data_IF_312594493396
#
_entry.id   IF_312594493396
#
_cell.length_a   1.000
_cell.length_b   1.000
_cell.length_c   1.000
_cell.angle_alpha   90.00
_cell.angle_beta   90.00
_cell.angle_gamma   90.00
#
_symmetry.space_group_name_H-M   'P 1'
#
loop_
_entity.id
_entity.type
_entity.pdbx_description
1 polymer ?
#
# COMPACT_ATOMS: atom_id res chain seq x y z
N UNK A 1 -11.30 12.45 -14.40
CA UNK A 1 -10.68 13.39 -15.24
C UNK A 1 -9.80 13.87 -14.55
N UNK A 2 -10.02 14.35 -13.38
CA UNK A 2 -9.43 14.63 -11.97
C UNK A 2 -8.04 14.07 -11.41
N UNK A 3 -7.70 12.62 -12.09
CA UNK A 3 -6.80 11.82 -11.82
C UNK A 3 -5.48 12.24 -12.95
N UNK A 4 -5.75 12.43 -14.06
CA UNK A 4 -5.10 12.97 -15.09
C UNK A 4 -4.58 14.11 -15.03
N UNK A 5 -4.73 14.67 -14.80
CA UNK A 5 -4.23 16.20 -14.17
C UNK A 5 -3.51 15.99 -12.95
N UNK A 6 -3.95 15.92 -11.93
CA UNK A 6 -2.82 15.05 -10.86
C UNK A 6 -1.73 14.29 -10.78
N UNK A 7 -1.78 13.50 -12.55
CA UNK A 7 -0.31 13.05 -12.67
C UNK A 7 0.82 14.47 -13.65
N UNK A 8 -0.35 14.67 -14.51
CA UNK A 8 0.36 16.26 -15.16
C UNK A 8 1.62 16.72 -14.29
N UNK A 9 0.61 17.40 -13.21
CA UNK A 9 1.54 18.40 -11.98
C UNK A 9 2.34 17.30 -11.35
N UNK A 10 2.67 16.17 -11.06
CA UNK A 10 3.64 15.47 -10.63
C UNK A 10 4.80 15.47 -11.65
N UNK A 11 4.35 15.22 -12.91
CA UNK A 11 5.41 14.95 -14.06
C UNK A 11 5.76 16.20 -13.88
N UNK A 12 4.77 17.66 -13.92
CA UNK A 12 5.50 18.97 -14.40
C UNK A 12 6.51 19.52 -13.38
N UNK A 13 6.49 18.73 -11.76
CA UNK A 13 6.71 19.33 -10.79
C UNK A 13 8.53 18.21 -10.97
N UNK A 14 8.29 17.33 -11.00
CA UNK A 14 9.45 16.54 -11.46
C UNK A 14 10.78 16.73 -12.43
N UNK A 15 9.86 17.72 -13.37
CA UNK A 15 10.48 18.19 -14.86
C UNK A 15 11.10 19.64 -14.15
N UNK A 16 10.57 20.21 -13.35
CA UNK A 16 10.85 21.57 -12.80
C UNK A 16 12.09 21.51 -11.83
N UNK A 17 11.99 20.47 -11.18
CA UNK A 17 12.75 19.88 -9.99
C UNK A 17 14.01 19.46 -10.90
N UNK A 18 13.82 18.94 -11.87
CA UNK A 18 15.53 18.16 -12.50
C UNK A 18 16.00 19.26 -13.39
N UNK A 19 14.93 20.56 -14.17
CA UNK A 19 15.16 21.19 -14.76
C UNK A 19 16.37 22.65 -13.86
N UNK A 20 15.45 22.87 -12.65
CA UNK A 20 16.33 24.02 -11.30
C UNK A 20 17.63 22.91 -10.86
N UNK A 21 17.54 21.70 -11.00
CA UNK A 21 18.79 21.18 -10.44
C UNK A 21 20.23 20.92 -11.43
N UNK A 22 19.74 21.08 -12.93
CA UNK A 22 20.56 21.38 -13.96
C UNK A 22 21.03 22.69 -13.90
N UNK A 23 20.31 23.90 -13.38
CA UNK A 23 20.06 25.26 -13.63
C UNK A 23 21.40 25.23 -12.55
N UNK A 24 21.34 24.74 -11.42
CA UNK A 24 22.50 24.60 -10.47
C UNK A 24 23.73 23.91 -10.89
N UNK A 25 23.75 22.99 -11.09
CA UNK A 25 24.90 22.38 -11.87
C UNK A 25 25.75 22.95 -12.97
N UNK A 26 24.97 24.05 -13.42
CA UNK A 26 25.81 25.11 -14.50
C UNK A 26 26.25 26.41 -13.79
N UNK A 27 25.69 26.70 -12.65
CA UNK A 27 25.85 27.65 -11.67
C UNK A 27 27.04 27.49 -11.29
N UNK A 28 27.11 25.76 -10.21
CA UNK A 28 28.53 25.47 -9.52
C UNK A 28 29.78 25.32 -10.37
N UNK A 29 29.17 24.68 -12.08
CA UNK A 29 30.63 24.60 -12.80
C UNK A 29 31.10 25.84 -13.49
N UNK A 30 30.64 26.98 -13.75
CA UNK A 30 30.87 28.04 -13.46
C UNK A 30 31.25 28.85 -12.94
N UNK A 31 31.05 28.44 -11.45
CA UNK A 31 31.86 29.29 -10.06
C UNK A 31 33.23 28.58 -9.78
N UNK A 32 32.97 27.15 -10.16
CA UNK A 32 34.41 26.06 -9.86
C UNK A 32 35.34 26.77 -10.96
N UNK A 33 35.11 26.39 -12.28
CA UNK A 33 35.90 27.31 -13.32
C UNK A 33 36.32 28.67 -13.31
N UNK A 34 35.68 29.82 -12.65
CA UNK A 34 36.30 31.21 -12.21
C UNK A 34 37.40 30.86 -11.02
N UNK A 35 36.96 29.56 -9.85
CA UNK A 35 38.35 29.40 -8.90
C UNK A 35 39.49 29.11 -9.07
N UNK A 36 39.55 28.30 -10.45
CA UNK A 36 40.86 27.92 -10.56
C UNK A 36 41.14 26.84 -9.57
N UNK A 37 39.96 26.18 -8.98
CA UNK A 37 40.27 24.71 -8.28
C UNK A 37 40.13 23.22 -9.23
N UNK A 38 41.45 23.12 -9.26
CA UNK A 38 41.94 21.67 -10.39
C UNK A 38 41.02 20.63 -10.38
N UNK A 39 40.09 20.35 -9.41
CA UNK A 39 39.89 18.72 -9.33
C UNK A 39 38.25 18.52 -10.27
N UNK A 40 38.48 18.29 -11.01
CA UNK A 40 37.02 17.65 -11.94
C UNK A 40 36.55 16.61 -11.21
N UNK A 41 36.32 16.24 -10.01
CA UNK A 41 35.90 15.35 -8.83
C UNK A 41 34.70 16.29 -8.28
N UNK A 42 35.76 16.99 -7.82
CA UNK A 42 34.39 18.02 -6.95
C UNK A 42 33.23 18.21 -7.79
N UNK A 43 33.08 18.73 -8.81
CA UNK A 43 31.80 18.67 -9.81
C UNK A 43 30.75 17.50 -9.86
N UNK A 44 31.83 16.64 -10.16
CA UNK A 44 30.34 15.34 -10.05
C UNK A 44 29.81 14.73 -8.62
N UNK A 45 30.67 15.21 -7.75
CA UNK A 45 30.21 14.49 -6.16
C UNK A 45 29.32 16.17 -5.94
N UNK A 46 29.44 17.20 -6.43
CA UNK A 46 28.76 17.96 -6.02
C UNK A 46 26.84 17.56 -6.69
N UNK A 47 27.16 17.30 -8.16
CA UNK A 47 26.19 16.91 -9.35
C UNK A 47 25.65 15.93 -8.84
N UNK A 48 26.10 15.08 -7.98
CA UNK A 48 25.64 13.54 -7.50
C UNK A 48 24.55 13.91 -6.50
N UNK A 49 25.09 15.07 -4.94
CA UNK A 49 25.04 15.47 -4.11
C UNK A 49 23.32 16.68 -4.34
N UNK A 50 23.54 17.31 -5.59
CA UNK A 50 22.51 18.22 -5.93
C UNK A 50 21.48 17.69 -6.20
N UNK A 51 21.58 16.31 -7.01
CA UNK A 51 20.42 15.50 -7.41
C UNK A 51 19.70 14.66 -6.60
N UNK A 52 21.04 14.61 -5.34
CA UNK A 52 20.47 13.71 -3.85
C UNK A 52 19.31 14.50 -3.69
N UNK A 53 19.34 15.66 -3.09
CA UNK A 53 18.69 16.72 -2.31
C UNK A 53 17.39 16.66 -2.93
N UNK A 54 17.60 17.00 -4.68
CA UNK A 54 16.19 17.25 -5.25
C UNK A 54 15.77 16.19 -5.37
N UNK A 55 16.18 15.04 -5.47
CA UNK A 55 15.11 13.56 -5.42
C UNK A 55 14.72 13.67 -4.00
N UNK A 56 15.72 13.92 -2.79
CA UNK A 56 15.12 14.32 -1.64
C UNK A 56 14.02 14.91 -0.68
N UNK A 57 13.92 16.12 -1.76
CA UNK A 57 13.12 17.17 -1.56
C UNK A 57 11.89 16.66 -2.06
N UNK A 58 11.71 16.32 -3.28
CA UNK A 58 10.48 15.54 -4.05
C UNK A 58 10.46 14.89 -3.49
N UNK A 59 10.53 13.98 -3.07
CA UNK A 59 10.28 12.46 -2.16
C UNK A 59 9.52 13.21 -0.79
N UNK A 60 10.12 14.47 -0.35
CA UNK A 60 9.52 14.56 0.78
C UNK A 60 8.18 15.89 0.89
N UNK A 61 8.41 16.76 -0.07
CA UNK A 61 6.79 17.36 -0.92
C UNK A 61 6.09 16.14 -1.08
N UNK A 62 6.36 14.88 -1.81
CA UNK A 62 5.31 13.98 -1.96
C UNK A 62 4.46 13.55 -0.86
N UNK A 63 5.55 13.14 -0.14
CA UNK A 63 5.39 13.07 1.16
C UNK A 63 4.31 13.51 2.20
N UNK A 64 4.14 14.91 1.91
CA UNK A 64 3.31 15.66 2.33
C UNK A 64 1.58 15.61 2.16
N UNK A 65 1.20 15.37 0.69
CA UNK A 65 0.30 14.99 0.39
C UNK A 65 -0.59 13.82 0.15
N UNK A 66 -0.35 12.80 0.98
CA UNK A 66 -1.13 11.59 1.01
C UNK A 66 -2.43 12.00 1.63
N UNK A 67 -3.73 11.90 1.20
CA UNK A 67 -4.79 12.73 1.70
C UNK A 67 -4.82 11.55 2.64
N UNK A 68 -5.37 11.97 3.47
CA UNK A 68 -5.65 11.36 5.09
C UNK A 68 -6.52 10.89 4.45
N UNK A 69 -7.80 9.58 4.64
CA UNK A 69 -8.93 8.99 4.93
C UNK A 69 -10.04 10.60 5.21
N UNK A 70 -10.45 11.22 4.09
CA UNK A 70 -11.60 12.46 4.50
C UNK A 70 -12.58 11.70 5.49
N UNK A 71 -12.49 11.68 6.51
CA UNK A 71 -13.15 10.97 7.76
C UNK A 71 -13.89 12.26 7.92
N UNK A 72 -15.17 12.47 6.66
CA UNK A 72 -16.16 13.64 6.63
C UNK A 72 -16.54 13.11 7.82
N UNK A 73 -17.10 13.83 9.05
CA UNK A 73 -18.39 13.34 10.28
C UNK A 73 -19.72 14.12 9.76
N UNK A 74 -19.70 14.65 8.44
CA UNK A 74 -20.95 14.49 8.14
C UNK A 74 -21.37 13.21 7.72
N UNK A 75 -22.41 12.56 7.94
CA UNK A 75 -23.14 11.59 7.16
C UNK A 75 -23.95 12.33 6.01
N UNK A 76 -23.51 11.78 5.05
CA UNK A 76 -24.14 11.40 3.51
C UNK A 76 -26.20 11.07 3.93
N UNK A 77 -26.49 11.78 3.31
CA UNK A 77 -28.48 11.24 3.53
C UNK A 77 -28.23 9.81 2.66
N UNK A 78 -28.26 8.90 3.47
CA UNK A 78 -28.18 7.42 2.60
C UNK A 78 -29.55 6.74 3.08
N UNK A 79 -30.66 6.05 2.45
CA UNK A 79 -31.72 5.65 2.66
C UNK A 79 -31.20 4.13 3.31
N UNK A 80 -31.60 3.79 4.05
CA UNK A 80 -31.37 2.57 5.03
C UNK A 80 -32.30 2.17 5.30
N UNK A 81 -32.75 0.86 5.06
CA UNK A 81 -33.61 -0.16 5.56
C UNK A 81 -32.83 -0.89 6.11
N UNK A 82 -34.03 -1.12 7.34
CA UNK A 82 -33.75 -2.62 8.25
C UNK A 82 -34.26 -3.76 7.43
N UNK A 83 -33.27 -5.09 7.07
CA UNK A 83 -34.39 -5.68 6.77
C UNK A 83 -34.06 -7.03 7.85
N UNK A 84 -33.36 -6.58 9.12
CA UNK A 84 -33.00 -7.68 10.20
C UNK A 84 -32.17 -8.80 9.45
N UNK A 85 -31.54 -9.03 8.22
CA UNK A 85 -30.48 -9.37 7.88
C UNK A 85 -29.14 -9.16 8.32
N UNK A 86 -28.43 -10.54 8.98
CA UNK A 86 -27.53 -10.60 9.58
C UNK A 86 -26.06 -11.15 8.22
N UNK A 87 -24.92 -10.54 7.88
CA UNK A 87 -24.19 -10.56 7.24
C UNK A 87 -22.98 -11.42 7.88
N UNK A 88 -22.53 -11.98 7.26
CA UNK A 88 -20.92 -12.68 7.99
C UNK A 88 -20.05 -12.80 6.91
N UNK A 89 -19.20 -12.14 6.50
CA UNK A 89 -17.99 -12.35 5.66
C UNK A 89 -16.70 -13.25 6.23
N UNK A 90 -16.24 -14.38 5.35
CA UNK A 90 -15.31 -15.14 5.47
C UNK A 90 -14.65 -15.05 4.13
N UNK A 91 -13.27 -15.15 4.41
CA UNK A 91 -12.25 -14.80 3.99
C UNK A 91 -10.99 -16.18 4.25
N UNK A 92 -10.93 -16.70 3.31
CA UNK A 92 -9.83 -17.66 3.07
C UNK A 92 -9.00 -17.51 2.47
N UNK A 93 -7.77 -17.24 2.98
CA UNK A 93 -6.37 -17.07 2.26
C UNK A 93 -6.00 -18.46 1.27
N UNK A 94 -5.63 -18.40 0.14
CA UNK A 94 -4.83 -18.90 -0.54
C UNK A 94 -5.98 -20.19 -1.22
N UNK A 95 -7.36 -20.12 -0.98
CA UNK A 95 -8.51 -20.53 -1.73
C UNK A 95 -9.23 -20.83 -2.94
N UNK A 96 -8.20 -21.52 -3.72
CA UNK A 96 -8.22 -21.22 -5.23
C UNK A 96 -9.44 -22.37 -5.43
N UNK A 97 -10.54 -22.01 -6.54
CA UNK A 97 -11.15 -22.61 -7.44
C UNK A 97 -10.47 -24.32 -7.59
N UNK A 98 -9.06 -23.75 -8.27
CA UNK A 98 -8.54 -25.24 -8.95
C UNK A 98 -8.22 -26.38 -7.62
N UNK A 99 -7.76 -25.98 -6.27
CA UNK A 99 -8.12 -26.53 -4.80
C UNK A 99 -9.53 -27.61 -5.22
N UNK A 100 -10.38 -26.39 -4.30
CA UNK A 100 -11.51 -26.58 -3.84
C UNK A 100 -12.49 -26.98 -4.94
N UNK A 101 -12.30 -27.38 -6.30
CA UNK A 101 -13.42 -28.27 -7.00
C UNK A 101 -13.21 -29.97 -6.99
N UNK A 102 -11.86 -29.98 -7.20
CA UNK A 102 -11.10 -31.37 -6.94
C UNK A 102 -11.89 -32.20 -5.32
N UNK A 103 -11.77 -31.19 -4.42
CA UNK A 103 -12.10 -31.45 -3.07
C UNK A 103 -13.53 -31.51 -3.13
N UNK A 104 -13.97 -30.86 -3.39
CA UNK A 104 -16.01 -31.03 -4.02
C UNK A 104 -16.12 -32.31 -4.33
N UNK A 105 -15.55 -32.09 -6.06
CA UNK A 105 -16.09 -33.89 -6.34
C UNK A 105 -15.29 -34.99 -5.49
N UNK A 106 -14.27 -34.53 -4.65
CA UNK A 106 -14.35 -36.36 -3.78
C UNK A 106 -15.34 -36.23 -2.32
N UNK A 107 -16.30 -35.11 -2.65
CA UNK A 107 -16.73 -34.91 -1.29
C UNK A 107 -16.37 -34.53 0.23
N UNK A 108 -15.16 -33.99 -0.12
CA UNK A 108 -14.38 -33.35 1.24
C UNK A 108 -14.51 -32.03 2.05
N UNK A 109 -15.63 -30.82 1.10
CA UNK A 109 -15.90 -30.04 1.26
C UNK A 109 -17.53 -29.75 1.28
N UNK A 110 -17.95 -30.44 2.38
CA UNK A 110 -19.73 -30.84 2.18
C UNK A 110 -20.62 -29.55 2.53
N UNK A 111 -19.67 -28.52 3.57
CA UNK A 111 -20.25 -27.44 4.09
C UNK A 111 -19.85 -26.18 2.44
N UNK A 112 -19.22 -26.18 2.01
CA UNK A 112 -18.92 -25.61 1.18
C UNK A 112 -19.46 -25.35 -0.27
N UNK A 113 -20.16 -27.31 -0.37
CA UNK A 113 -20.94 -27.37 -1.47
C UNK A 113 -22.26 -26.87 -1.21
N UNK A 114 -22.92 -26.87 0.13
CA UNK A 114 -24.16 -26.75 0.61
C UNK A 114 -23.95 -25.42 0.51
N UNK A 115 -23.38 -24.35 0.41
CA UNK A 115 -23.50 -22.90 0.42
C UNK A 115 -23.60 -22.47 -1.59
N UNK A 116 -22.94 -23.52 -1.89
CA UNK A 116 -22.78 -23.32 -3.79
C UNK A 116 -24.47 -23.33 -4.38
N UNK A 117 -24.56 -24.84 -3.44
CA UNK A 117 -25.93 -25.30 -4.09
C UNK A 117 -27.05 -24.64 -3.75
N UNK A 118 -27.33 -23.94 -2.99
CA UNK A 118 -28.46 -22.44 -2.35
C UNK A 118 -27.86 -21.38 -2.60
N UNK A 119 -26.63 -21.01 -3.23
CA UNK A 119 -26.15 -19.51 -3.40
C UNK A 119 -25.59 -19.27 -5.15
N UNK A 120 -24.16 -18.83 -5.00
CA UNK A 120 -23.73 -18.35 -6.27
C UNK A 120 -22.11 -18.66 -6.16
N UNK A 121 -21.77 -19.16 -7.19
CA UNK A 121 -20.29 -19.60 -7.45
C UNK A 121 -19.98 -18.49 -8.26
N UNK A 122 -18.69 -18.24 -8.39
CA UNK A 122 -17.67 -17.71 -9.55
C UNK A 122 -16.48 -16.89 -9.28
N UNK A 123 -15.85 -16.83 -10.35
CA UNK A 123 -14.18 -16.04 -10.59
C UNK A 123 -14.47 -14.52 -9.77
N UNK A 124 -13.54 -14.73 -8.57
CA UNK A 124 -13.17 -13.36 -8.30
C UNK A 124 -11.77 -12.79 -8.82
N UNK A 125 -11.37 -11.78 -10.11
CA UNK A 125 -10.08 -11.51 -10.39
C UNK A 125 -9.46 -10.68 -9.27
N UNK A 126 -8.06 -11.67 -9.13
CA UNK A 126 -7.57 -11.09 -8.05
C UNK A 126 -6.51 -9.36 -8.79
N UNK A 127 -6.33 -8.73 -7.77
CA UNK A 127 -5.43 -7.74 -7.86
C UNK A 127 -4.28 -8.07 -8.39
N UNK A 128 -3.13 -7.82 -9.61
CA UNK A 128 -1.63 -8.03 -9.29
C UNK A 128 -1.05 -6.54 -9.00
N UNK A 129 0.36 -6.86 -8.33
CA UNK A 129 0.44 -5.22 -7.93
C UNK A 129 1.69 -4.82 -9.29
N UNK A 130 1.04 -3.38 -9.61
CA UNK A 130 1.94 -3.07 -11.15
C UNK A 130 3.16 -2.75 -10.30
N UNK A 131 3.58 -2.78 -9.24
CA UNK A 131 4.94 -2.04 -8.80
C UNK A 131 5.77 -3.27 -8.48
N UNK A 132 5.41 -4.60 -8.52
CA UNK A 132 6.58 -5.51 -8.83
C UNK A 132 6.92 -6.24 -9.75
N UNK A 133 8.29 -5.85 -10.68
CA UNK A 133 8.83 -7.04 -11.80
C UNK A 133 8.45 -7.84 -11.58
N UNK A 134 8.55 -8.96 -10.39
CA UNK A 134 8.33 -10.20 -10.37
C UNK A 134 7.26 -10.95 -10.12
N UNK A 135 6.83 -11.50 -11.30
CA UNK A 135 5.47 -12.22 -11.34
C UNK A 135 5.63 -13.55 -11.17
N UNK A 136 6.85 -14.35 -10.68
CA UNK A 136 7.46 -15.30 -10.03
C UNK A 136 7.68 -15.33 -8.92
N UNK A 137 7.22 -14.74 -8.16
CA UNK A 137 6.57 -15.09 -6.73
C UNK A 137 5.29 -16.23 -6.64
N UNK A 138 5.73 -16.89 -5.48
CA UNK A 138 4.56 -17.59 -5.29
C UNK A 138 3.22 -17.00 -5.24
N UNK A 139 2.70 -15.86 -4.81
CA UNK A 139 1.67 -15.08 -5.50
C UNK A 139 1.37 -15.15 -6.35
N UNK A 140 2.38 -14.97 -7.27
CA UNK A 140 2.12 -14.91 -9.01
C UNK A 140 1.83 -12.95 -9.15
N UNK A 141 2.62 -12.66 -7.97
CA UNK A 141 2.29 -10.73 -8.16
C UNK A 141 1.22 -10.59 -7.16
N UNK A 142 0.49 -11.43 -6.47
CA UNK A 142 -0.67 -11.11 -5.40
C UNK A 142 0.19 -10.83 -4.28
N UNK A 143 0.00 -10.07 -3.65
CA UNK A 143 0.48 -9.43 -1.86
C UNK A 143 -1.16 -9.40 -1.18
N UNK A 144 -1.29 -10.08 -0.01
CA UNK A 144 -2.30 -10.78 0.91
C UNK A 144 -2.46 -9.30 1.50
N UNK A 145 -1.68 -8.38 1.87
CA UNK A 145 -1.97 -7.10 2.61
C UNK A 145 -2.40 -6.30 1.78
N UNK A 146 -2.34 -6.04 0.32
CA UNK A 146 -3.46 -5.54 -0.30
C UNK A 146 -4.37 -5.88 -0.97
N UNK A 147 -4.99 -7.35 -1.48
CA UNK A 147 -5.91 -7.59 -1.51
C UNK A 147 -6.83 -7.47 -0.46
N UNK A 148 -6.30 -8.35 0.65
CA UNK A 148 -7.45 -8.02 1.97
C UNK A 148 -7.39 -6.71 2.30
N UNK A 149 -6.76 -5.17 2.22
CA UNK A 149 -7.04 -4.39 2.06
C UNK A 149 -8.43 -3.84 1.35
N UNK A 150 -8.23 -4.20 -0.27
CA UNK A 150 -8.86 -3.52 -1.10
C UNK A 150 -10.22 -4.58 -1.11
N UNK A 151 -10.51 -5.66 -0.64
CA UNK A 151 -11.63 -6.21 0.04
C UNK A 151 -12.25 -5.62 1.16
N UNK A 152 -11.72 -5.08 2.36
CA UNK A 152 -12.19 -4.13 3.15
C UNK A 152 -12.32 -2.62 3.05
N UNK A 153 -12.37 -2.53 1.57
CA UNK A 153 -12.13 -0.85 1.01
C UNK A 153 -13.06 -0.51 -0.22
N UNK A 154 -12.89 -2.08 -0.83
CA UNK A 154 -13.70 -1.67 -2.07
C UNK A 154 -12.83 -0.97 -3.14
N UNK A 155 -11.62 -0.74 -2.96
CA UNK A 155 -10.52 0.38 -3.56
C UNK A 155 -9.36 -0.25 -4.07
N UNK A 156 -9.09 0.00 -5.09
CA UNK A 156 -7.73 -0.49 -5.17
C UNK A 156 -6.34 -0.49 -4.77
N UNK A 157 -5.40 -1.03 -4.51
CA UNK A 157 -3.96 -0.52 -3.62
C UNK A 157 -3.77 0.47 -3.83
N UNK A 158 -3.77 1.33 -4.59
CA UNK A 158 -3.06 2.44 -4.94
C UNK A 158 -4.32 3.89 -4.45
N UNK A 159 -5.56 3.45 -4.22
CA UNK A 159 -6.56 4.91 -3.99
C UNK A 159 -6.24 4.34 -2.07
N UNK A 160 -5.98 2.83 -1.75
CA UNK A 160 -6.48 2.49 -0.46
C UNK A 160 -4.88 2.64 0.06
N UNK A 161 -3.99 2.97 -0.53
CA UNK A 161 -2.30 3.04 0.32
C UNK A 161 -1.81 2.08 0.61
N UNK A 162 -1.81 1.16 0.34
CA UNK A 162 -1.72 -0.24 0.69
C UNK A 162 -1.37 -1.41 -0.48
N UNK A 163 -0.20 -0.94 -1.07
CA UNK A 163 0.52 -2.21 -2.30
C UNK A 163 1.72 -3.20 -2.28
N UNK A 164 2.05 -3.32 -1.12
CA UNK A 164 2.92 -4.78 -0.94
C UNK A 164 2.83 -4.80 0.88
N UNK A 165 3.51 -6.09 1.00
CA UNK A 165 3.75 -6.67 2.05
C UNK A 165 5.10 -5.42 3.18
N UNK A 166 5.89 -5.43 2.47
CA UNK A 166 6.77 -4.26 2.60
C UNK A 166 6.68 -2.72 2.09
N UNK A 167 6.74 -1.83 3.19
CA UNK A 167 6.59 -0.72 3.14
C UNK A 167 8.26 0.34 3.44
N UNK A 168 8.49 0.49 2.67
CA UNK A 168 10.10 1.13 2.80
C UNK A 168 9.58 2.88 3.44
N UNK A 169 10.05 3.11 4.18
CA UNK A 169 10.38 4.97 4.98
C UNK A 169 11.39 5.21 5.00
N UNK A 170 12.09 6.93 4.86
CA UNK A 170 13.43 7.14 4.86
C UNK A 170 13.04 7.47 6.64
N UNK A 171 14.20 7.86 7.36
CA UNK A 171 14.06 8.63 8.65
C UNK A 171 13.25 10.10 8.51
N UNK A 172 12.60 9.96 9.50
CA UNK A 172 11.27 11.65 9.46
C UNK A 172 10.65 11.54 8.25
N UNK A 173 10.00 10.42 7.66
CA UNK A 173 9.08 10.33 6.57
C UNK A 173 7.43 9.93 7.82
N UNK A 174 6.82 10.10 7.47
CA UNK A 174 5.65 10.24 7.91
C UNK A 174 4.89 9.24 6.82
N UNK A 175 4.95 8.73 5.87
CA UNK A 175 4.45 7.99 5.02
C UNK A 175 5.62 6.87 4.01
N UNK A 176 5.61 5.82 3.74
CA UNK A 176 6.01 5.19 2.97
C UNK A 176 6.55 5.40 1.47
N UNK A 177 7.51 5.24 1.56
CA UNK A 177 7.40 5.07 0.00
C UNK A 177 6.39 5.09 -1.13
N UNK A 178 5.80 5.62 -2.31
CA UNK A 178 5.21 5.01 -2.80
C UNK A 178 5.99 3.61 -3.91
N UNK A 179 7.11 3.48 -4.08
CA UNK A 179 7.83 2.43 -4.47
C UNK A 179 8.63 1.74 -3.89
N UNK A 180 9.25 0.43 -4.77
CA UNK A 180 9.93 -0.02 -3.92
C UNK A 180 11.26 -0.10 -4.77
N UNK A 181 12.35 0.09 -3.59
CA UNK A 181 13.71 -0.10 -4.38
C UNK A 181 14.30 -1.35 -4.54
N UNK A 182 15.22 -1.78 -5.60
CA UNK A 182 15.66 -3.10 -5.41
C UNK A 182 16.66 -3.19 -4.80
N UNK A 183 17.37 -2.54 -4.20
CA UNK A 183 17.88 -2.50 -3.24
C UNK A 183 17.79 -1.96 -1.71
N UNK A 184 18.05 -2.36 -0.56
CA UNK A 184 17.70 -2.37 1.26
C UNK A 184 19.40 -1.53 1.27
N UNK A 185 19.50 -0.37 1.88
CA UNK A 185 20.28 0.61 2.25
C UNK A 185 19.80 0.66 3.63
N UNK A 186 21.10 0.80 4.89
CA UNK A 186 20.79 0.64 6.33
C UNK A 186 19.84 1.72 6.55
N UNK A 187 19.85 2.84 5.51
CA UNK A 187 19.13 3.94 6.02
C UNK A 187 17.31 4.03 6.00
N UNK A 188 17.22 2.65 5.42
CA UNK A 188 15.72 2.33 4.69
C UNK A 188 15.30 1.88 6.24
N UNK A 189 13.94 2.30 6.61
CA UNK A 189 13.56 1.78 7.56
C UNK A 189 11.96 1.12 6.67
N UNK A 190 12.26 -0.33 6.95
CA UNK A 190 11.25 -1.59 6.26
C UNK A 190 10.19 -1.61 7.63
N UNK A 191 9.25 -1.35 6.87
CA UNK A 191 7.50 -1.66 7.78
C UNK A 191 6.37 -2.24 7.57
N UNK A 192 5.69 -2.67 7.88
CA UNK A 192 4.39 -3.57 7.29
C UNK A 192 3.22 -2.80 7.23
N UNK A 193 2.47 -2.49 6.38
CA UNK A 193 0.89 -2.24 6.55
C UNK A 193 0.70 -2.08 7.64
N UNK A 194 -0.05 -1.02 8.57
CA UNK A 194 -0.55 -1.08 9.82
C UNK A 194 -1.84 -0.51 9.55
N UNK A 195 -2.65 -0.16 10.39
CA UNK A 195 -4.13 0.25 10.16
C UNK A 195 -4.46 1.62 9.36
N UNK A 196 -3.00 2.62 9.92
CA UNK A 196 -3.03 3.86 9.92
C UNK A 196 -2.15 4.14 8.76
N UNK A 197 -2.16 3.07 7.96
CA UNK A 197 -1.54 3.31 6.69
C UNK A 197 -2.91 2.88 5.56
N UNK A 198 -3.65 2.97 5.96
CA UNK A 198 -5.13 2.59 4.94
C UNK A 198 -5.62 4.20 4.84
N UNK A 199 -5.81 4.84 3.56
CA UNK A 199 -6.34 6.37 3.31
C UNK A 199 -7.83 6.06 2.96
N UNK A 200 -8.13 4.84 3.07
CA UNK A 200 -10.06 4.82 2.65
C UNK A 200 -10.50 3.97 3.51
N UNK A 201 -12.35 4.38 3.62
CA UNK A 201 -12.91 3.82 4.79
C UNK A 201 -12.93 2.46 4.71
N UNK A 202 -12.46 1.58 5.39
CA UNK A 202 -12.92 0.31 5.85
C UNK A 202 -14.88 -0.06 5.69
N UNK A 203 -15.31 -1.38 5.41
CA UNK A 203 -16.83 -1.38 5.38
C UNK A 203 -17.17 -1.23 6.41
N UNK A 204 -16.08 -1.75 7.82
CA UNK A 204 -16.93 -1.54 9.25
C UNK A 204 -16.65 -0.33 9.68
N UNK A 205 -16.00 0.60 9.35
CA UNK A 205 -15.66 2.20 9.15
C UNK A 205 -17.12 2.87 8.62
N UNK A 206 -18.06 2.66 7.42
CA UNK A 206 -19.05 2.60 6.93
C UNK A 206 -20.09 2.55 8.14
N UNK A 207 -19.95 1.34 8.11
CA UNK A 207 -20.74 0.61 8.78
C UNK A 207 -20.85 1.15 10.51
N UNK A 208 -20.16 1.22 10.98
CA UNK A 208 -19.97 2.38 12.48
C UNK A 208 -20.25 3.24 12.55
N UNK A 209 -19.91 4.08 11.31
CA UNK A 209 -20.59 5.71 10.58
C UNK A 209 -21.81 5.67 11.10
N UNK A 210 -22.67 4.46 10.53
CA UNK A 210 -24.36 4.68 10.35
C UNK A 210 -24.33 4.00 11.25
N UNK A 211 -23.98 3.69 12.78
CA UNK A 211 -24.38 2.75 14.09
C UNK A 211 -24.57 1.46 13.93
N UNK A 212 -24.18 0.98 12.85
CA UNK A 212 -24.20 -0.32 12.76
C UNK A 212 -23.46 -1.06 13.66
N UNK A 213 -24.03 -2.33 14.04
CA UNK A 213 -22.96 -3.09 14.88
C UNK A 213 -21.96 -3.97 13.99
N UNK A 214 -20.42 -3.99 14.46
CA UNK A 214 -19.34 -4.85 13.23
C UNK A 214 -18.34 -5.41 14.20
N UNK A 215 -18.20 -6.81 13.88
CA UNK A 215 -17.37 -7.54 14.78
C UNK A 215 -16.32 -7.87 13.33
N UNK A 216 -15.12 -7.75 13.77
CA UNK A 216 -13.82 -7.96 13.18
C UNK A 216 -13.14 -8.68 13.76
N UNK A 217 -12.35 -9.99 13.27
CA UNK A 217 -11.79 -10.64 13.86
C UNK A 217 -10.63 -11.36 12.63
N UNK A 218 -9.29 -10.80 13.11
CA UNK A 218 -7.97 -11.73 12.46
C UNK A 218 -8.07 -10.67 11.03
N UNK A 219 -8.51 -9.81 10.67
CA UNK A 219 -8.66 -9.18 9.18
C UNK A 219 -7.02 -8.51 9.08
N UNK A 220 -6.65 -8.53 8.09
CA UNK A 220 -5.05 -8.13 7.55
C UNK A 220 -5.07 -6.45 8.14
N UNK A 221 -3.84 -6.30 7.97
CA UNK A 221 -3.85 -4.70 8.64
C UNK A 221 -4.27 -4.02 9.43
N UNK A 222 -5.46 -4.81 10.28
CA UNK A 222 -6.21 -4.01 11.55
C UNK A 222 -5.44 -3.49 12.70
N UNK A 223 -3.99 -3.63 12.78
CA UNK A 223 -3.42 -3.56 14.09
C UNK A 223 -2.44 -1.89 13.72
N UNK A 224 -2.49 -1.17 14.25
CA UNK A 224 -2.85 -1.61 15.66
C UNK A 224 -4.84 -0.96 15.52
N UNK A 225 -5.35 -1.67 16.31
CA UNK A 225 -6.65 -1.45 16.51
C UNK A 225 -7.76 -0.33 16.16
N UNK A 226 -8.74 -0.33 15.41
CA UNK A 226 -9.73 1.06 15.41
C UNK A 226 -10.72 0.94 16.22
N UNK A 227 -11.09 1.81 16.69
CA UNK A 227 -12.71 2.15 17.18
C UNK A 227 -13.58 1.71 15.85
N UNK A 228 -14.62 1.21 16.32
CA UNK A 228 -15.91 0.67 15.81
C UNK A 228 -16.69 0.72 16.34
N UNK A 229 -17.94 0.76 16.22
CA UNK A 229 -19.23 -0.14 16.70
C UNK A 229 -19.38 -1.09 16.96
N UNK A 230 -18.57 -1.83 17.95
CA UNK A 230 -18.69 -3.51 18.22
C UNK A 230 -17.23 -3.60 18.72
N UNK A 231 -16.83 -5.12 18.05
CA UNK A 231 -15.61 -5.38 18.74
C UNK A 231 -14.77 -5.92 17.70
N UNK A 232 -13.39 -5.72 17.56
CA UNK A 232 -12.22 -5.38 17.14
C UNK A 232 -11.28 -6.44 17.33
N UNK A 233 -10.53 -7.64 16.89
CA UNK A 233 -9.97 -8.42 18.02
C UNK A 233 -8.79 -8.50 16.25
N UNK A 234 -7.55 -7.40 16.61
CA UNK A 234 -6.70 -7.25 15.16
C UNK A 234 -6.05 -8.94 15.11
N UNK A 235 -5.24 -9.23 13.36
CA UNK A 235 -4.53 -10.01 13.72
C UNK A 235 -3.26 -9.45 13.96
N UNK A 236 -2.38 -10.01 14.83
CA UNK A 236 -1.12 -9.31 15.35
C UNK A 236 -0.61 -9.19 14.16
N UNK A 237 0.62 -7.86 14.41
CA UNK A 237 1.39 -7.52 13.54
C UNK A 237 2.64 -8.31 13.49
N UNK A 238 2.35 -10.06 13.15
CA UNK A 238 3.48 -10.73 12.47
C UNK A 238 4.64 -9.52 11.72
N UNK A 239 5.68 -9.65 12.22
CA UNK A 239 6.68 -8.74 12.03
C UNK A 239 7.41 -10.00 10.50
N UNK A 240 7.26 -9.94 9.81
CA UNK A 240 7.48 -10.60 8.36
C UNK A 240 8.58 -10.99 8.06
N UNK A 241 9.20 -9.59 8.69
CA UNK A 241 11.04 -9.29 9.23
C UNK A 241 11.70 -9.90 10.13
N UNK A 242 10.96 -10.75 10.94
CA UNK A 242 11.49 -11.73 12.12
C UNK A 242 11.29 -13.27 11.78
N UNK A 243 10.66 -13.70 10.33
CA UNK A 243 10.72 -14.62 9.60
C UNK A 243 11.38 -14.80 8.38
N UNK A 244 11.96 -13.42 7.88
CA UNK A 244 12.60 -13.53 6.47
C UNK A 244 14.18 -13.82 7.30
N UNK A 245 14.26 -13.03 8.54
CA UNK A 245 15.73 -13.12 8.98
C UNK A 245 16.53 -15.07 9.21
N UNK A 246 15.49 -15.63 9.49
CA UNK A 246 16.40 -17.25 9.29
C UNK A 246 17.24 -17.82 8.15
N UNK A 247 17.34 -16.90 6.93
CA UNK A 247 17.68 -17.74 5.29
C UNK A 247 18.53 -16.24 4.99
N UNK A 248 18.68 -15.11 5.56
CA UNK A 248 19.74 -14.21 6.14
C UNK A 248 21.17 -14.27 6.40
N UNK A 249 21.18 -15.75 6.65
CA UNK A 249 22.65 -16.14 6.95
C UNK A 249 23.35 -16.91 6.57
N UNK A 250 23.69 -16.92 5.18
CA UNK A 250 24.93 -17.04 4.31
C UNK A 250 25.11 -16.31 3.24
N UNK A 251 26.29 -15.77 2.94
CA UNK A 251 27.49 -15.12 2.49
C UNK A 251 27.19 -13.75 3.12
#
# INVERSE_FOLDING_TARGET
MTEFSNIVIEIIILLLCASLSFAILKIIAAVTEKIQTSSKFLNIDVAIITIAILLFVSAFLMSGSSPKANRTNEKENVFITNTNLKILLIGLDGATWHIADNLLKEGKLPNIEKIISNGSKGDLRSYISPINPFKNTAGGGMFSSALWTSIATGKTPRENGVQDLIMVSLPGMKHPLPFRFPFTYNIFKLNTPKSYHIRTNRIWNILSHYGKFCEVYGWWCTWPVERVNGIMVSMAADNPLKRIQPSIQMF
#
